data_IF_090439188824
#
_entry.id   IF_090439188824
#
_cell.length_a   1.000
_cell.length_b   1.000
_cell.length_c   1.000
_cell.angle_alpha   90.00
_cell.angle_beta   90.00
_cell.angle_gamma   90.00
#
_symmetry.space_group_name_H-M   'P 1'
#
loop_
_entity.id
_entity.type
_entity.pdbx_description
1 polymer ?
#
# COMPACT_ATOMS: atom_id res chain seq x y z
N UNK A 1 -7.26 13.68 -9.18
CA UNK A 1 -6.31 13.69 -10.11
C UNK A 1 -5.45 12.66 -10.99
N UNK A 2 -5.69 13.47 -12.29
CA UNK A 2 -5.18 12.02 -13.50
C UNK A 2 -3.68 11.49 -12.83
N UNK A 3 -3.75 10.07 -13.07
CA UNK A 3 -1.93 9.72 -12.64
C UNK A 3 -1.57 9.13 -14.26
N UNK A 4 -2.20 8.43 -14.96
CA UNK A 4 -2.14 7.84 -16.25
C UNK A 4 -2.54 8.31 -17.02
N UNK A 5 -1.62 8.96 -17.99
CA UNK A 5 -2.65 9.95 -19.45
C UNK A 5 -3.13 8.58 -20.11
N UNK A 6 -1.97 7.74 -20.53
CA UNK A 6 -2.16 6.65 -21.94
C UNK A 6 -3.10 5.59 -21.18
N UNK A 7 -3.82 5.91 -20.17
CA UNK A 7 -4.80 4.44 -20.01
C UNK A 7 -6.09 5.45 -19.02
N UNK A 8 -5.82 7.06 -19.59
CA UNK A 8 -6.64 7.60 -18.85
C UNK A 8 -7.15 7.28 -17.12
N UNK A 9 -5.73 7.28 -16.50
CA UNK A 9 -6.19 6.22 -14.46
C UNK A 9 -6.25 7.29 -13.47
N UNK A 10 -7.12 7.77 -13.08
CA UNK A 10 -7.57 8.65 -11.68
C UNK A 10 -6.46 7.97 -10.26
N UNK A 11 -6.14 8.84 -9.47
CA UNK A 11 -5.80 8.72 -8.25
C UNK A 11 -6.79 7.57 -7.21
N UNK A 12 -7.37 7.92 -7.61
CA UNK A 12 -8.92 7.23 -7.14
C UNK A 12 -9.19 5.66 -7.24
N UNK A 13 -8.73 5.50 -8.83
CA UNK A 13 -8.83 4.31 -9.45
C UNK A 13 -7.86 3.48 -9.19
N UNK A 14 -6.37 3.90 -9.02
CA UNK A 14 -5.04 3.14 -8.96
C UNK A 14 -5.44 2.94 -6.89
N UNK A 15 -5.53 3.72 -6.50
CA UNK A 15 -6.25 3.53 -4.69
C UNK A 15 -7.27 2.12 -4.27
N UNK A 16 -8.74 2.29 -5.63
CA UNK A 16 -9.38 1.22 -4.99
C UNK A 16 -9.35 -0.16 -5.44
N UNK A 17 -8.19 -0.45 -6.15
CA UNK A 17 -7.44 -1.68 -6.53
C UNK A 17 -6.58 -2.10 -4.92
N UNK A 18 -6.52 -1.83 -4.29
CA UNK A 18 -6.65 -1.88 -2.30
C UNK A 18 -7.45 -2.31 -2.12
N UNK A 19 -7.94 -3.39 -1.33
CA UNK A 19 -8.81 -4.02 -0.57
C UNK A 19 -9.11 -3.42 0.84
N UNK A 20 -9.89 -3.77 1.65
CA UNK A 20 -9.97 -2.58 2.65
C UNK A 20 -9.13 -3.13 4.06
N UNK A 21 -8.92 -4.67 3.59
CA UNK A 21 -7.71 -5.10 4.44
C UNK A 21 -6.26 -4.99 4.15
N UNK A 22 -6.13 -4.38 3.33
CA UNK A 22 -4.78 -3.95 2.39
C UNK A 22 -4.31 -4.57 1.62
N UNK A 23 -4.74 -5.70 1.19
CA UNK A 23 -4.76 -6.36 -0.27
C UNK A 23 -4.59 -6.19 -1.05
N UNK A 24 -4.30 -6.80 -2.04
CA UNK A 24 -4.02 -5.98 -4.06
C UNK A 24 -2.58 -5.77 -4.47
N UNK A 25 -3.03 -5.29 -5.50
CA UNK A 25 -1.54 -5.16 -6.83
C UNK A 25 -0.28 -4.15 -5.55
N UNK A 26 1.18 -5.06 -5.76
CA UNK A 26 2.16 -4.95 -5.23
C UNK A 26 3.40 -3.87 -5.98
N UNK A 27 2.83 -3.89 -7.46
CA UNK A 27 3.28 -3.71 -8.66
C UNK A 27 2.74 -2.98 -9.35
N UNK A 28 3.23 -1.79 -9.94
CA UNK A 28 2.11 -0.91 -10.87
C UNK A 28 1.82 -1.70 -12.47
N UNK A 29 2.49 -2.85 -12.71
CA UNK A 29 1.93 -3.47 -12.71
C UNK A 29 0.93 -4.19 -13.25
N UNK A 30 0.93 -5.26 -11.60
CA UNK A 30 -0.48 -6.04 -11.00
C UNK A 30 -1.68 -4.84 -11.29
N UNK A 31 -1.45 -3.69 -10.49
CA UNK A 31 -2.42 -2.39 -10.67
C UNK A 31 -3.24 -2.13 -12.16
N UNK A 32 -2.24 -2.12 -13.03
CA UNK A 32 -2.69 -2.10 -14.68
C UNK A 32 -3.65 -3.29 -15.01
N UNK A 33 -3.15 -4.43 -14.86
CA UNK A 33 -3.61 -6.19 -14.86
C UNK A 33 -5.19 -5.69 -13.78
N UNK A 34 -4.95 -5.39 -12.37
CA UNK A 34 -6.37 -5.65 -11.81
C UNK A 34 -7.36 -4.64 -12.44
N UNK A 35 -7.02 -3.38 -13.40
CA UNK A 35 -7.67 -2.86 -13.61
C UNK A 35 -7.98 -3.00 -14.91
N UNK A 36 -7.71 -3.98 -15.54
CA UNK A 36 -8.15 -4.37 -17.18
C UNK A 36 -7.11 -4.21 -18.27
N UNK A 37 -6.10 -3.08 -17.77
CA UNK A 37 -5.07 -2.58 -18.89
C UNK A 37 -3.59 -2.87 -18.94
N UNK A 38 -2.73 -2.37 -20.02
CA UNK A 38 -1.31 -2.92 -19.78
C UNK A 38 -0.70 -1.54 -19.98
N UNK A 39 0.61 -1.18 -19.44
CA UNK A 39 0.99 -0.39 -19.57
C UNK A 39 1.79 0.04 -21.03
N UNK A 40 1.41 1.39 -21.27
CA UNK A 40 2.15 1.87 -22.89
C UNK A 40 3.53 2.32 -22.69
N UNK A 41 3.30 3.73 -22.14
CA UNK A 41 4.67 4.22 -21.73
C UNK A 41 5.48 4.21 -20.16
N UNK A 42 4.94 3.55 -19.54
CA UNK A 42 5.17 3.37 -17.79
C UNK A 42 6.07 4.30 -17.06
N UNK A 43 5.87 5.59 -17.41
CA UNK A 43 6.01 6.95 -16.98
C UNK A 43 5.54 7.39 -16.16
N UNK A 44 3.89 6.91 -15.41
CA UNK A 44 3.48 6.68 -14.37
C UNK A 44 4.00 5.79 -13.38
N UNK A 45 4.54 4.82 -13.94
CA UNK A 45 4.67 3.68 -12.64
C UNK A 45 5.07 4.26 -11.43
N UNK A 46 6.28 4.87 -11.27
CA UNK A 46 6.60 5.41 -9.43
C UNK A 46 5.14 6.15 -9.20
N UNK A 47 4.70 6.94 -9.79
CA UNK A 47 3.58 7.37 -9.21
C UNK A 47 2.39 6.84 -8.81
N UNK A 48 2.06 5.38 -9.42
CA UNK A 48 1.22 4.45 -9.23
C UNK A 48 1.69 3.57 -7.68
N UNK A 49 2.92 3.70 -7.89
CA UNK A 49 3.80 2.83 -6.62
C UNK A 49 3.77 3.51 -5.42
N UNK A 50 3.95 4.73 -5.44
CA UNK A 50 3.52 5.70 -4.47
C UNK A 50 2.34 5.52 -3.70
N UNK A 51 1.19 5.91 -4.82
CA UNK A 51 -0.40 5.67 -4.33
C UNK A 51 -0.55 4.54 -3.92
N UNK A 52 -0.19 3.04 -4.31
CA UNK A 52 -0.54 2.22 -3.79
C UNK A 52 -0.51 2.05 -2.40
N UNK A 53 1.31 2.33 -1.92
CA UNK A 53 1.44 2.34 -0.59
C UNK A 53 1.08 3.13 0.32
N UNK A 54 0.27 4.57 -0.14
CA UNK A 54 -0.55 4.88 0.06
C UNK A 54 -1.57 4.78 0.88
N UNK A 55 -2.38 3.81 -0.28
CA UNK A 55 -3.72 3.08 0.17
C UNK A 55 -3.47 2.17 0.96
N UNK A 56 -2.44 1.39 0.96
CA UNK A 56 -1.96 0.48 2.44
C UNK A 56 -2.01 0.99 3.64
N UNK A 57 -0.71 2.30 3.69
CA UNK A 57 -0.70 2.90 5.27
C UNK A 57 -2.09 3.49 5.35
N UNK A 58 -2.81 3.97 4.49
CA UNK A 58 -4.20 4.10 4.86
C UNK A 58 -5.14 3.21 5.75
N UNK A 59 -5.08 2.25 4.99
CA UNK A 59 -5.33 1.22 5.52
C UNK A 59 -5.25 0.75 6.96
N UNK A 60 -4.20 0.47 7.18
CA UNK A 60 -3.07 0.33 8.16
C UNK A 60 -3.66 1.75 9.71
N UNK A 61 -4.11 2.89 9.18
CA UNK A 61 -4.45 4.08 10.27
C UNK A 61 -5.78 4.48 10.07
N UNK A 62 -6.52 3.44 9.66
CA UNK A 62 -8.32 3.74 9.16
C UNK A 62 -8.90 2.30 10.32
N UNK A 63 -8.37 1.45 10.77
CA UNK A 63 -8.91 0.39 11.53
C UNK A 63 -10.20 1.48 12.44
N UNK A 64 -11.11 1.47 12.05
CA UNK A 64 -12.46 1.66 13.30
C UNK A 64 -12.72 1.24 14.38
N UNK A 65 -12.36 -0.57 14.26
CA UNK A 65 -12.51 -1.48 14.78
C UNK A 65 -11.35 -1.35 16.10
N UNK A 66 -10.00 -0.71 15.85
CA UNK A 66 -9.21 -1.14 16.51
C UNK A 66 -8.49 0.78 18.01
N UNK A 67 -9.70 1.26 17.71
CA UNK A 67 -9.69 2.13 18.99
C UNK A 67 -10.11 1.52 20.46
N UNK A 68 -10.09 0.15 20.22
CA UNK A 68 -10.20 -0.21 22.12
C UNK A 68 -9.18 -1.53 21.79
N UNK A 69 -8.07 -1.32 22.16
CA UNK A 69 -6.94 -2.06 22.06
C UNK A 69 -6.83 -3.61 22.37
N UNK A 70 -7.98 -4.41 22.18
CA UNK A 70 -8.56 -5.45 22.61
C UNK A 70 -8.50 -6.38 21.35
N UNK A 71 -8.15 -6.21 19.93
CA UNK A 71 -8.12 -7.08 18.78
C UNK A 71 -6.73 -6.75 18.02
N UNK A 72 -6.27 -7.78 17.84
CA UNK A 72 -5.06 -8.38 17.08
C UNK A 72 -5.12 -8.48 15.78
N UNK A 73 -5.25 -7.01 15.30
CA UNK A 73 -5.98 -7.21 13.74
C UNK A 73 -4.77 -7.68 13.02
N UNK A 74 -4.54 -8.76 11.91
CA UNK A 74 -3.68 -8.74 11.04
C UNK A 74 -2.16 -7.86 11.00
N UNK A 75 -3.06 -6.56 10.17
CA UNK A 75 -2.72 -5.52 9.89
C UNK A 75 -1.24 -5.28 11.16
N UNK A 76 -1.63 -4.76 12.03
CA UNK A 76 -1.30 -4.71 13.52
C UNK A 76 -0.47 -5.63 13.57
N UNK A 77 -0.21 -6.72 13.88
CA UNK A 77 0.78 -7.78 13.77
C UNK A 77 1.72 -7.54 13.00
N UNK A 78 1.41 -7.27 11.24
CA UNK A 78 2.88 -7.61 10.53
C UNK A 78 3.44 -6.48 10.01
N UNK A 79 2.54 -4.98 10.88
CA UNK A 79 3.40 -3.82 10.75
C UNK A 79 4.46 -3.56 12.22
N UNK A 80 3.60 -4.21 13.54
CA UNK A 80 4.48 -4.54 14.85
C UNK A 80 5.61 -5.41 14.59
N UNK A 81 5.52 -6.12 14.14
CA UNK A 81 6.53 -7.03 13.50
C UNK A 81 7.32 -6.45 12.99
N UNK A 82 7.00 -5.82 11.98
CA UNK A 82 8.19 -5.28 10.77
C UNK A 82 8.95 -4.08 11.32
N UNK A 83 8.27 -3.17 12.36
CA UNK A 83 8.83 -1.97 13.30
C UNK A 83 9.78 -2.56 14.38
N UNK A 84 9.67 -3.35 15.24
CA UNK A 84 10.10 -4.12 16.25
C UNK A 84 11.43 -4.65 15.70
N UNK A 85 11.21 -5.16 14.50
CA UNK A 85 12.77 -5.75 13.57
C UNK A 85 13.71 -4.75 13.35
N UNK A 86 13.13 -3.78 13.02
CA UNK A 86 14.11 -2.48 12.23
C UNK A 86 14.64 -1.66 13.87
N UNK A 87 14.06 -2.39 14.99
CA UNK A 87 14.26 -1.39 16.57
C UNK A 87 15.79 -2.34 17.32
N UNK A 88 15.56 -3.99 16.53
CA UNK A 88 16.60 -4.40 16.93
C UNK A 88 17.65 -4.90 15.99
N UNK A 89 17.81 -3.93 14.94
CA UNK A 89 19.12 -4.38 13.83
C UNK A 89 19.41 -2.68 14.70
N UNK A 90 19.07 -1.50 15.04
CA UNK A 90 19.84 -0.34 15.63
C UNK A 90 20.57 -0.60 16.83
N UNK A 91 20.07 -1.74 17.38
CA UNK A 91 21.16 -2.01 18.89
C UNK A 91 21.81 -2.54 18.36
N UNK A 92 22.20 -3.34 16.92
CA UNK A 92 23.28 -4.69 16.76
C UNK A 92 24.45 -3.80 16.55
N UNK A 93 24.72 -2.14 15.77
CA UNK A 93 25.12 -1.14 14.96
C UNK A 93 25.97 -0.58 16.62
N UNK A 94 25.37 -0.74 17.58
CA UNK A 94 25.62 0.07 18.82
C UNK A 94 26.63 -0.03 19.74
N UNK A 95 26.98 -1.82 19.82
CA UNK A 95 27.60 -2.60 20.42
C UNK A 95 29.05 -3.30 19.61
#
# INVERSE_FOLDING_TARGET
>A
MIVCSCNVLSCRQIKSTIASDGSGPKTAGEAYDCLGCSPDCGRCARAVRSLLAEARAACASQCSSCASREIDCAVHVSVGLMLAEIETAGEREAA
#
